data_IF_102131569265
#
_entry.id   IF_102131569265
#
_cell.length_a   1.000
_cell.length_b   1.000
_cell.length_c   1.000
_cell.angle_alpha   90.00
_cell.angle_beta   90.00
_cell.angle_gamma   90.00
#
_symmetry.space_group_name_H-M   'P 1'
#
loop_
_entity.id
_entity.type
_entity.pdbx_description
1 polymer ?
#
# COMPACT_ATOMS: atom_id res chain seq x y z
N UNK A 1 -1.05 7.51 -12.60
CA UNK A 1 0.26 7.78 -12.63
C UNK A 1 1.58 8.69 -13.36
N UNK A 2 1.63 8.53 -14.71
CA UNK A 2 2.92 9.21 -15.06
C UNK A 2 3.27 11.09 -15.29
N UNK A 3 1.89 11.49 -14.95
CA UNK A 3 2.07 12.61 -14.79
C UNK A 3 2.98 13.13 -13.39
N UNK A 4 2.31 12.69 -12.39
CA UNK A 4 3.06 12.49 -11.10
C UNK A 4 4.90 12.24 -11.16
N UNK A 5 5.20 11.36 -12.31
CA UNK A 5 6.56 10.64 -12.31
C UNK A 5 7.24 11.79 -13.06
N UNK A 6 6.37 12.51 -13.81
CA UNK A 6 6.99 13.00 -15.28
C UNK A 6 7.86 12.50 -16.14
N UNK A 7 8.24 13.38 -17.51
CA UNK A 7 9.34 12.80 -18.16
C UNK A 7 10.73 12.88 -17.29
N UNK A 8 11.45 11.17 -17.66
CA UNK A 8 12.26 10.55 -17.02
C UNK A 8 13.08 10.79 -15.63
N UNK A 9 11.01 11.09 -14.63
CA UNK A 9 10.77 11.48 -13.30
C UNK A 9 11.24 12.57 -12.78
N UNK A 10 11.23 13.30 -13.28
CA UNK A 10 11.96 14.99 -13.14
C UNK A 10 10.38 15.60 -12.15
N UNK A 11 9.48 15.35 -12.16
CA UNK A 11 8.44 15.76 -10.99
C UNK A 11 8.66 14.89 -9.72
N UNK A 12 8.79 13.55 -9.74
CA UNK A 12 8.74 13.25 -8.80
C UNK A 12 9.99 13.31 -8.05
N UNK A 13 11.21 13.31 -8.94
CA UNK A 13 12.66 13.61 -8.42
C UNK A 13 12.38 15.26 -7.86
N UNK A 14 12.27 16.36 -8.35
CA UNK A 14 11.98 17.86 -8.08
C UNK A 14 11.20 17.32 -6.72
N UNK A 15 10.16 17.02 -6.37
CA UNK A 15 9.45 16.72 -5.35
C UNK A 15 10.40 16.02 -3.63
N UNK A 16 11.08 14.99 -4.57
CA UNK A 16 11.55 14.28 -3.29
C UNK A 16 13.09 15.52 -2.76
N UNK A 17 13.82 16.37 -3.75
CA UNK A 17 14.42 17.26 -4.04
C UNK A 17 13.80 18.47 -2.68
N UNK A 18 12.62 18.46 -2.80
CA UNK A 18 11.87 19.93 -2.12
C UNK A 18 11.25 19.17 -0.39
N UNK A 19 11.22 17.77 -0.51
CA UNK A 19 10.35 17.72 1.35
C UNK A 19 11.82 16.68 1.86
N UNK A 20 13.08 16.41 1.21
CA UNK A 20 14.17 15.92 1.74
C UNK A 20 13.95 14.51 2.06
N UNK A 21 13.15 13.83 1.61
CA UNK A 21 12.53 12.36 2.22
C UNK A 21 12.59 11.46 1.41
N UNK A 22 11.89 10.19 1.92
CA UNK A 22 11.71 9.39 1.49
C UNK A 22 10.43 9.23 0.55
N UNK A 23 10.25 9.25 -0.48
CA UNK A 23 8.26 8.80 -1.36
C UNK A 23 8.14 8.05 -1.95
N UNK A 24 7.03 7.42 -1.65
CA UNK A 24 6.49 6.37 -1.95
C UNK A 24 5.11 6.72 -2.68
N UNK A 25 5.03 6.61 -4.39
CA UNK A 25 3.80 6.78 -5.27
C UNK A 25 3.06 5.62 -5.26
N UNK A 26 1.87 5.85 -4.64
CA UNK A 26 0.63 5.20 -4.91
C UNK A 26 -0.58 5.43 -5.54
N UNK A 27 -0.88 4.90 -6.43
CA UNK A 27 -2.32 4.75 -7.41
C UNK A 27 -3.19 4.43 -6.61
N UNK A 28 -4.12 5.91 -6.17
CA UNK A 28 -5.37 6.12 -6.01
C UNK A 28 -6.56 4.88 -6.61
N UNK A 29 -7.65 4.24 -5.98
CA UNK A 29 -8.21 3.86 -6.64
C UNK A 29 -9.77 4.08 -5.73
N UNK A 30 -10.83 3.95 -5.79
CA UNK A 30 -12.21 3.78 -5.18
C UNK A 30 -12.79 2.76 -4.91
N UNK A 31 -12.07 1.57 -5.85
CA UNK A 31 -12.34 0.33 -5.28
C UNK A 31 -10.77 -0.36 -3.72
N UNK A 32 -11.61 -0.55 -2.61
CA UNK A 32 -10.72 -0.80 -1.65
C UNK A 32 -9.82 -1.93 -2.11
N UNK A 33 -9.98 -3.18 -2.62
CA UNK A 33 -9.19 -4.12 -3.51
C UNK A 33 -8.44 -3.79 -4.49
N UNK A 34 -8.53 -3.01 -5.21
CA UNK A 34 -7.37 -2.26 -6.47
C UNK A 34 -6.65 -1.46 -5.31
N UNK A 35 -6.89 -0.52 -4.74
CA UNK A 35 -6.32 0.03 -3.51
C UNK A 35 -4.99 0.14 -2.80
N UNK A 36 -5.73 -1.40 -2.20
CA UNK A 36 -4.98 -2.62 -1.52
C UNK A 36 -3.77 -2.94 -2.09
N UNK A 37 -4.30 -3.32 -3.18
CA UNK A 37 -3.32 -3.95 -4.32
C UNK A 37 -2.05 -3.09 -4.86
N UNK A 38 -2.55 -1.78 -5.30
CA UNK A 38 -1.54 -0.46 -5.45
C UNK A 38 -0.82 -0.62 -4.28
N UNK A 39 -1.47 0.13 -3.09
CA UNK A 39 -0.31 0.07 -1.83
C UNK A 39 0.71 -0.85 -1.51
N UNK A 40 0.59 -2.22 -1.93
CA UNK A 40 1.70 -3.13 -1.73
C UNK A 40 2.56 -2.86 -3.08
N UNK A 41 2.33 -2.04 -4.12
CA UNK A 41 2.99 -1.49 -4.92
C UNK A 41 3.96 -2.95 -6.20
N UNK A 42 5.02 -3.28 -5.69
CA UNK A 42 5.41 -4.13 -6.85
C UNK A 42 5.52 -5.77 -6.20
N UNK A 43 4.92 -5.80 -4.91
CA UNK A 43 4.78 -7.15 -3.82
C UNK A 43 3.27 -7.83 -4.78
N UNK A 44 3.23 -8.97 -5.81
CA UNK A 44 2.44 -9.63 -5.92
C UNK A 44 1.50 -10.42 -5.43
N UNK A 45 0.28 -9.79 -4.81
CA UNK A 45 -0.50 -10.18 -3.88
C UNK A 45 -1.62 -11.09 -4.77
N UNK A 46 -1.70 -12.21 -4.10
CA UNK A 46 -2.70 -13.03 -4.88
C UNK A 46 -4.75 -12.55 -4.84
N UNK A 47 -4.87 -12.59 -3.69
CA UNK A 47 -6.17 -12.24 -3.21
C UNK A 47 -5.98 -11.51 -2.11
N UNK A 48 -7.16 -10.44 -1.88
CA UNK A 48 -7.61 -9.51 -0.92
C UNK A 48 -9.43 -9.92 -0.39
N UNK A 49 -9.47 -10.01 0.74
CA UNK A 49 -10.58 -10.23 0.93
C UNK A 49 -10.96 -8.87 1.91
N UNK A 50 -12.16 -8.95 2.37
CA UNK A 50 -12.76 -7.27 3.18
C UNK A 50 -13.63 -7.77 4.06
N UNK A 51 -13.39 -8.27 4.94
CA UNK A 51 -14.83 -8.92 5.83
C UNK A 51 -14.80 -7.83 7.27
N UNK A 52 -16.44 -7.90 7.92
CA UNK A 52 -16.55 -6.86 9.29
C UNK A 52 -16.26 -7.60 9.86
N UNK A 53 -15.63 -7.14 10.98
CA UNK A 53 -15.53 -8.18 12.15
C UNK A 53 -15.72 -7.20 13.90
N UNK A 54 -16.87 -7.26 14.41
CA UNK A 54 -16.83 -6.25 15.32
C UNK A 54 -16.93 -5.13 14.88
N UNK A 55 -17.66 -4.31 14.27
CA UNK A 55 -18.08 -3.08 13.27
C UNK A 55 -16.83 -2.42 13.14
N UNK A 56 -15.80 -3.44 12.68
CA UNK A 56 -14.51 -2.74 11.98
C UNK A 56 -14.21 -3.53 10.93
N UNK A 57 -13.63 -3.12 9.92
CA UNK A 57 -13.36 -3.80 8.46
C UNK A 57 -11.31 -4.03 8.74
N UNK A 58 -11.73 -5.52 8.33
CA UNK A 58 -10.41 -6.34 8.58
C UNK A 58 -9.74 -6.53 6.84
N UNK A 59 -8.91 -6.57 6.28
CA UNK A 59 -8.87 -6.92 5.27
C UNK A 59 -7.31 -8.24 5.43
N UNK A 60 -7.93 -9.49 4.76
CA UNK A 60 -7.21 -10.27 4.71
C UNK A 60 -6.59 -10.03 2.67
N UNK A 61 -5.08 -10.80 3.10
CA UNK A 61 -4.24 -10.28 1.88
C UNK A 61 -3.04 -11.56 1.90
N UNK A 62 -3.28 -12.03 0.89
CA UNK A 62 -2.47 -13.32 0.26
C UNK A 62 -1.73 -13.38 -0.41
N UNK A 63 -0.56 -13.43 0.48
CA UNK A 63 1.12 -13.60 -0.61
C UNK A 63 1.55 -14.64 -0.42
N UNK A 64 2.15 -14.63 -1.36
CA UNK A 64 3.22 -15.87 -1.12
C UNK A 64 4.28 -16.08 -0.54
N UNK A 65 4.72 -16.99 0.35
CA UNK A 65 5.60 -17.25 1.40
C UNK A 65 6.84 -16.60 1.39
N UNK A 66 7.61 -16.66 -0.19
CA UNK A 66 9.18 -15.89 -0.49
C UNK A 66 8.75 -13.97 -0.51
N UNK A 67 7.26 -13.32 -0.66
CA UNK A 67 7.09 -12.17 -0.28
C UNK A 67 6.74 -11.78 0.49
N UNK A 68 6.53 -12.72 1.64
CA UNK A 68 5.93 -12.47 2.76
C UNK A 68 6.79 -11.68 3.77
N UNK A 69 7.99 -11.65 3.65
CA UNK A 69 8.90 -10.67 4.52
C UNK A 69 9.11 -9.56 3.72
N UNK A 70 9.22 -9.47 2.40
CA UNK A 70 8.89 -7.94 1.68
C UNK A 70 8.12 -7.24 2.12
N UNK A 71 6.33 -8.11 1.98
CA UNK A 71 5.29 -7.42 2.36
C UNK A 71 5.36 -6.94 3.88
N UNK A 72 6.13 -7.53 4.81
CA UNK A 72 6.05 -7.00 6.13
C UNK A 72 7.19 -5.68 6.36
N UNK A 73 8.23 -5.91 5.84
CA UNK A 73 9.53 -5.01 5.79
C UNK A 73 10.01 -5.12 6.95
N UNK A 74 11.45 -4.23 6.92
CA UNK A 74 12.14 -4.15 7.75
C UNK A 74 11.48 -3.89 9.07
N UNK A 75 11.04 -4.42 10.41
CA UNK A 75 10.45 -4.04 11.30
C UNK A 75 9.07 -3.81 10.99
N UNK A 76 8.37 -4.31 10.41
CA UNK A 76 7.12 -4.33 10.17
C UNK A 76 6.81 -2.85 9.61
N UNK A 77 8.00 -1.63 8.94
CA UNK A 77 7.71 -0.62 8.11
C UNK A 77 6.87 -0.58 7.15
N UNK A 78 6.97 -1.48 6.64
CA UNK A 78 6.01 -1.63 5.50
C UNK A 78 4.47 -1.93 5.55
N UNK A 79 4.61 -3.00 6.77
CA UNK A 79 2.74 -3.34 6.49
C UNK A 79 2.11 -1.92 7.13
N UNK A 80 2.62 -1.63 8.25
CA UNK A 80 2.42 -0.34 9.33
C UNK A 80 2.16 0.46 8.26
N UNK A 81 2.69 0.99 7.51
CA UNK A 81 2.26 1.68 6.21
C UNK A 81 1.31 1.88 5.63
N UNK A 82 0.97 0.32 5.07
CA UNK A 82 0.20 -0.05 4.59
C UNK A 82 -1.17 0.39 5.12
N UNK A 83 -1.37 -0.03 6.32
CA UNK A 83 -2.60 -0.42 7.29
C UNK A 83 -2.76 1.41 7.32
N UNK A 84 -1.65 2.10 7.79
CA UNK A 84 -2.20 3.11 8.03
C UNK A 84 -2.90 4.49 6.91
N UNK A 85 -2.21 3.91 5.11
CA UNK A 85 -2.53 4.74 4.12
C UNK A 85 -4.47 3.97 3.58
N UNK A 86 -4.50 2.82 3.82
CA UNK A 86 -5.92 1.80 3.31
C UNK A 86 -6.64 2.10 4.59
N UNK A 87 -6.41 2.16 5.84
CA UNK A 87 -7.42 2.90 6.97
C UNK A 87 -7.51 4.72 6.73
N UNK A 88 -6.79 5.20 6.15
CA UNK A 88 -6.87 6.73 5.75
C UNK A 88 -7.97 6.86 4.70
N UNK A 89 -8.09 6.20 3.57
CA UNK A 89 -8.78 6.17 1.97
C UNK A 89 -10.24 5.33 2.52
N UNK A 90 -10.17 4.60 3.24
CA UNK A 90 -11.14 3.21 2.99
C UNK A 90 -11.68 2.77 4.05
N UNK A 91 -11.47 3.30 5.22
CA UNK A 91 -11.84 2.81 6.84
C UNK A 91 -11.68 1.27 7.08
N UNK A 92 -10.58 0.94 6.68
CA UNK A 92 -10.24 -0.64 6.63
C UNK A 92 -9.06 -0.19 8.13
N UNK A 93 -9.85 -0.97 9.29
CA UNK A 93 -8.77 -0.77 10.81
C UNK A 93 -7.19 -1.45 10.79
N UNK A 94 -7.73 -2.75 10.20
CA UNK A 94 -6.67 -3.80 9.87
C UNK A 94 -6.14 -4.75 8.67
N UNK A 95 -4.88 -4.75 8.60
CA UNK A 95 -4.68 -5.69 7.63
C UNK A 95 -3.42 -6.63 8.16
N UNK A 96 -4.45 -8.03 7.66
CA UNK A 96 -4.09 -9.35 8.09
C UNK A 96 -3.08 -9.98 6.49
N UNK A 97 -1.84 -10.47 7.08
CA UNK A 97 -1.13 -11.04 5.90
C UNK A 97 -1.08 -12.80 5.98
N UNK A 98 -2.26 -13.18 5.16
CA UNK A 98 -2.05 -14.80 4.79
C UNK A 98 -1.20 -15.46 3.91
#
# INVERSE_FOLDING_TARGET
MGAAIGKHGDNINRFKKAVDKHVDLIEYSDDPVTFIKNAFGTIPTKSVEISDKNDKKVAYVEVSSMNKGLAIGKSGRNIDKIKRIVNRHHDIEDLILQ
#
